data_IF_393162708519
#
_entry.id   IF_393162708519
#
_cell.length_a   1.000
_cell.length_b   1.000
_cell.length_c   1.000
_cell.angle_alpha   90.00
_cell.angle_beta   90.00
_cell.angle_gamma   90.00
#
_symmetry.space_group_name_H-M   'P 1'
#
loop_
_entity.id
_entity.type
_entity.pdbx_description
1 polymer ?
#
# COMPACT_ATOMS: atom_id res chain seq x y z
N UNK A 1 2.56 5.33 -12.13
CA UNK A 1 1.46 5.32 -10.77
C UNK A 1 1.77 6.25 -10.46
N UNK A 2 2.91 6.93 -9.81
CA UNK A 2 3.02 8.44 -8.83
C UNK A 2 3.16 9.45 -9.84
N UNK A 3 2.89 9.72 -11.12
CA UNK A 3 3.37 10.61 -11.82
C UNK A 3 2.04 11.83 -11.67
N UNK A 4 2.72 13.03 -11.38
CA UNK A 4 1.88 13.86 -10.63
C UNK A 4 1.00 14.68 -11.39
N UNK A 5 1.31 14.80 -12.98
CA UNK A 5 -0.26 15.16 -14.06
C UNK A 5 -0.85 13.60 -14.20
N UNK A 6 -2.39 13.89 -14.25
CA UNK A 6 -3.30 12.71 -14.28
C UNK A 6 -3.35 11.94 -15.30
N UNK A 7 -3.34 13.41 -16.91
CA UNK A 7 -3.18 13.27 -17.62
C UNK A 7 -2.12 12.46 -18.47
N UNK A 8 -1.44 12.01 -18.20
CA UNK A 8 0.41 11.39 -17.74
C UNK A 8 0.22 10.32 -17.01
N UNK A 9 -0.43 10.07 -16.25
CA UNK A 9 -0.16 8.81 -15.50
C UNK A 9 -0.96 7.88 -16.32
N UNK A 10 -0.37 6.24 -15.54
CA UNK A 10 -0.09 4.90 -15.92
C UNK A 10 -1.80 4.75 -15.92
N UNK A 11 -2.39 4.39 -16.46
CA UNK A 11 -4.09 3.66 -16.02
C UNK A 11 -3.69 2.27 -15.72
N UNK A 12 -5.19 1.84 -15.21
CA UNK A 12 -4.75 0.34 -14.37
C UNK A 12 -4.64 -0.45 -15.70
N UNK A 13 -5.62 -0.59 -16.88
CA UNK A 13 -5.10 -1.57 -17.69
C UNK A 13 -3.84 -1.60 -18.52
N UNK A 14 -3.09 -0.45 -18.37
CA UNK A 14 -1.68 -0.24 -18.83
C UNK A 14 -0.86 -1.10 -17.91
N UNK A 15 -1.03 -0.59 -16.68
CA UNK A 15 -0.20 -1.42 -15.55
C UNK A 15 -0.32 -2.68 -15.11
N UNK A 16 -1.23 -3.58 -15.85
CA UNK A 16 -1.34 -4.82 -16.11
C UNK A 16 -0.22 -5.58 -17.06
N UNK A 17 0.07 -4.42 -17.89
CA UNK A 17 0.34 -5.07 -19.42
C UNK A 17 2.15 -4.97 -19.17
N UNK A 18 2.97 -4.45 -18.05
CA UNK A 18 4.19 -3.87 -17.62
C UNK A 18 4.83 -5.27 -17.51
N UNK A 19 6.16 -5.36 -17.94
CA UNK A 19 6.69 -7.16 -17.60
C UNK A 19 6.54 -7.55 -16.35
N UNK A 20 6.98 -6.67 -15.80
CA UNK A 20 7.17 -6.50 -13.89
C UNK A 20 6.07 -7.26 -13.31
N UNK A 21 4.63 -7.31 -13.73
CA UNK A 21 3.25 -7.49 -13.58
C UNK A 21 3.31 -8.79 -14.67
N UNK A 22 3.14 -8.84 -16.17
CA UNK A 22 2.35 -9.63 -17.01
C UNK A 22 3.55 -10.74 -17.04
N UNK A 23 4.92 -10.43 -16.56
CA UNK A 23 6.06 -11.39 -16.58
C UNK A 23 6.97 -12.03 -15.48
N UNK A 24 6.35 -11.81 -14.31
CA UNK A 24 7.06 -11.25 -13.26
C UNK A 24 8.21 -12.60 -13.21
N UNK A 25 7.87 -13.60 -13.57
CA UNK A 25 8.43 -14.75 -13.03
C UNK A 25 9.99 -14.69 -13.80
N UNK A 26 10.16 -13.95 -14.68
CA UNK A 26 11.09 -14.02 -15.46
C UNK A 26 11.90 -12.17 -15.18
N UNK A 27 11.45 -11.59 -14.13
CA UNK A 27 11.32 -10.04 -14.23
C UNK A 27 11.19 -9.54 -12.81
N UNK A 28 10.56 -10.17 -11.81
CA UNK A 28 10.96 -10.04 -10.97
C UNK A 28 12.01 -10.92 -10.01
N UNK A 29 12.43 -9.93 -8.90
CA UNK A 29 13.65 -10.78 -8.47
C UNK A 29 13.08 -11.60 -7.46
N UNK A 30 13.33 -12.79 -6.66
CA UNK A 30 12.66 -13.89 -5.96
C UNK A 30 13.71 -13.71 -4.77
N UNK A 31 14.34 -13.34 -4.54
CA UNK A 31 15.33 -12.94 -3.54
C UNK A 31 14.21 -12.70 -2.33
N UNK A 32 15.07 -13.55 -1.25
CA UNK A 32 14.36 -12.73 0.13
C UNK A 32 14.98 -11.16 0.65
N UNK A 33 14.15 -10.93 0.82
CA UNK A 33 14.50 -8.82 1.25
C UNK A 33 14.31 -9.16 2.76
N UNK A 34 14.90 -9.25 3.95
CA UNK A 34 14.59 -9.42 5.54
C UNK A 34 14.45 -8.17 5.74
N UNK A 35 15.90 -7.66 5.61
CA UNK A 35 15.20 -5.71 6.24
C UNK A 35 13.63 -5.27 5.66
N UNK A 36 13.09 -5.39 4.37
CA UNK A 36 12.14 -4.67 3.92
C UNK A 36 10.90 -5.36 5.10
N UNK A 37 10.87 -6.64 5.01
CA UNK A 37 9.75 -7.57 6.24
C UNK A 37 9.51 -7.13 7.26
N UNK A 38 10.83 -7.04 8.30
CA UNK A 38 11.30 -6.15 9.27
C UNK A 38 10.62 -4.82 9.57
N UNK A 39 10.56 -3.85 8.39
CA UNK A 39 10.33 -2.48 8.04
C UNK A 39 8.63 -2.73 7.90
N UNK A 40 8.44 -3.45 7.25
CA UNK A 40 6.84 -3.78 7.19
C UNK A 40 5.81 -4.33 8.34
N UNK A 41 7.32 -4.90 9.13
CA UNK A 41 6.47 -5.66 10.96
C UNK A 41 6.16 -4.22 11.30
N UNK A 42 7.14 -3.45 11.73
CA UNK A 42 7.09 -2.13 12.42
C UNK A 42 5.77 -1.09 11.26
N UNK A 43 5.84 -0.96 10.32
CA UNK A 43 4.77 -0.20 9.97
C UNK A 43 3.66 -0.63 10.33
N UNK A 44 3.26 -2.41 9.93
CA UNK A 44 1.92 -2.44 10.32
C UNK A 44 1.71 -2.15 11.31
N UNK A 45 2.12 -2.40 12.39
CA UNK A 45 2.08 -2.07 14.57
C UNK A 45 1.73 -0.97 14.26
N UNK A 46 2.47 0.30 13.76
CA UNK A 46 2.00 1.43 13.77
C UNK A 46 0.74 1.74 13.32
N UNK A 47 0.23 1.37 11.79
CA UNK A 47 -1.43 1.57 11.37
C UNK A 47 -2.29 0.72 12.44
N UNK A 48 -1.96 -0.13 12.65
CA UNK A 48 -3.11 -0.87 13.74
C UNK A 48 -3.11 0.13 14.66
N UNK A 49 -2.47 1.08 15.46
CA UNK A 49 -2.22 1.44 16.74
C UNK A 49 -2.75 2.96 16.03
N UNK A 50 -3.00 3.74 14.96
CA UNK A 50 -3.49 4.58 14.59
C UNK A 50 -4.72 4.49 14.15
N UNK A 51 -5.17 2.97 13.63
CA UNK A 51 -6.57 2.79 12.97
C UNK A 51 -7.47 2.72 13.86
N UNK A 52 -7.16 1.93 15.47
CA UNK A 52 -8.02 2.02 16.65
C UNK A 52 -8.41 3.26 17.37
N UNK A 53 -7.43 4.27 16.54
CA UNK A 53 -7.51 5.64 17.60
C UNK A 53 -8.61 6.48 16.84
N UNK A 54 -8.48 6.28 15.26
CA UNK A 54 -9.32 7.25 14.49
C UNK A 54 -10.33 6.34 14.67
N UNK A 55 -10.41 5.20 15.09
CA UNK A 55 -12.01 4.18 14.72
C UNK A 55 -12.72 4.53 16.01
N UNK A 56 -11.96 4.76 17.52
CA UNK A 56 -12.55 4.92 18.64
C UNK A 56 -13.13 6.64 18.81
N UNK A 57 -12.09 7.36 18.16
CA UNK A 57 -12.84 8.88 17.89
C UNK A 57 -13.97 9.31 16.86
N UNK A 58 -14.04 8.52 16.53
CA UNK A 58 -15.16 8.49 15.04
C UNK A 58 -16.27 8.17 15.83
N UNK A 59 -16.25 6.79 16.50
CA UNK A 59 -17.65 6.39 17.49
C UNK A 59 -18.12 7.44 18.85
N UNK A 60 -17.02 7.65 19.09
CA UNK A 60 -16.79 9.02 20.68
C UNK A 60 -17.63 10.23 19.96
N UNK A 61 -17.36 10.58 19.01
CA UNK A 61 -18.44 11.41 18.55
C UNK A 61 -19.80 11.12 17.69
N UNK A 62 -19.84 9.71 17.52
CA UNK A 62 -21.56 9.42 16.98
C UNK A 62 -22.20 9.31 18.14
N UNK A 63 -21.98 9.19 19.07
CA UNK A 63 -22.62 8.89 20.59
C UNK A 63 -23.33 9.49 21.41
N UNK A 64 -22.84 11.24 21.28
CA UNK A 64 -23.19 12.40 21.87
C UNK A 64 -24.10 13.08 21.06
N UNK A 65 -24.66 12.91 20.06
CA UNK A 65 -26.06 13.72 19.73
C UNK A 65 -27.53 12.82 19.54
#
# INVERSE_FOLDING_TARGET
MLTVNPKKRITAEQALKVPWICNRERVASVIHRQDTVDCLKKFNARRKLKFIKSSETELMFRTEI
#
